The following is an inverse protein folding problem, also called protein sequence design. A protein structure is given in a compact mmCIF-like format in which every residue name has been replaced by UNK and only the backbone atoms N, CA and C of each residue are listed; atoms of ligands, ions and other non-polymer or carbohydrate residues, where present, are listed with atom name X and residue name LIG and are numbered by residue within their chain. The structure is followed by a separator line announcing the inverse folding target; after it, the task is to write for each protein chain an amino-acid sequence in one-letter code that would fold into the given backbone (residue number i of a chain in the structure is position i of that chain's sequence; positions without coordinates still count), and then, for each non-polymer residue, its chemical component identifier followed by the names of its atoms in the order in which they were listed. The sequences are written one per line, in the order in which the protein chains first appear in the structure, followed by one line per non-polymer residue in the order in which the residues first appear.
data_IF_684146841458
#
_entry.id   IF_684146841458
#
_cell.length_a   1.000
_cell.length_b   1.000
_cell.length_c   1.000
_cell.angle_alpha   90.00
_cell.angle_beta   90.00
_cell.angle_gamma   90.00
#
_symmetry.space_group_name_H-M   'P 1'
#
loop_
_entity.id
_entity.type
_entity.pdbx_description
1 polymer ?
#
# COMPACT_ATOMS: atom_id res chain seq x y z
N UNK A 1 -19.88 4.13 -13.50
CA UNK A 1 -19.92 3.89 -11.64
C UNK A 1 -19.29 4.65 -11.15
N UNK A 2 -19.76 5.01 -9.58
CA UNK A 2 -19.22 6.14 -8.92
C UNK A 2 -17.79 5.65 -8.48
N UNK A 3 -17.01 6.43 -8.21
CA UNK A 3 -15.35 5.74 -8.15
C UNK A 3 -15.72 5.90 -6.69
N UNK A 4 -14.18 4.72 -6.14
CA UNK A 4 -14.28 4.23 -4.75
C UNK A 4 -13.18 5.42 -4.10
N UNK A 5 -13.58 5.98 -3.09
CA UNK A 5 -12.35 7.38 -2.43
C UNK A 5 -11.63 6.56 -1.67
N UNK A 6 -9.72 6.62 -1.87
CA UNK A 6 -9.00 6.09 -1.85
C UNK A 6 -8.02 7.07 -0.94
N UNK A 7 -6.70 6.84 0.66
CA UNK A 7 -6.16 7.43 0.88
C UNK A 7 -5.08 7.03 0.82
N UNK A 8 -3.92 7.74 0.36
CA UNK A 8 -2.27 7.83 0.61
C UNK A 8 -1.88 7.66 1.79
N UNK A 9 -1.24 6.66 2.31
CA UNK A 9 -0.75 7.04 3.72
C UNK A 9 1.03 6.90 3.18
N UNK A 10 1.85 8.21 4.34
CA UNK A 10 2.95 8.52 3.58
C UNK A 10 3.50 9.02 2.14
N UNK A 11 1.83 9.69 1.35
CA UNK A 11 1.96 10.16 0.28
C UNK A 11 3.65 11.07 -0.19
N UNK A 12 4.29 11.88 0.49
CA UNK A 12 5.37 12.31 0.31
C UNK A 12 6.48 11.66 0.37
N UNK A 13 6.96 10.61 0.39
CA UNK A 13 7.47 9.47 0.50
C UNK A 13 7.61 8.55 -1.41
N UNK A 14 8.63 8.33 -1.78
CA UNK A 14 8.64 7.75 -3.29
C UNK A 14 7.97 6.87 -3.38
N UNK A 15 7.58 5.87 -2.82
CA UNK A 15 6.28 4.67 -3.12
C UNK A 15 4.60 5.67 -2.90
N UNK A 16 5.20 6.39 -2.04
CA UNK A 16 3.58 7.78 -2.37
C UNK A 16 3.51 8.26 -3.52
N UNK A 17 4.42 8.75 -3.38
CA UNK A 17 4.51 9.89 -4.83
C UNK A 17 4.29 8.49 -6.34
N UNK A 18 4.54 7.32 -6.05
CA UNK A 18 4.42 6.59 -7.54
C UNK A 18 2.65 6.19 -7.12
N UNK A 19 1.90 5.82 -5.70
CA UNK A 19 0.80 5.87 -5.68
C UNK A 19 -0.01 7.05 -6.33
N UNK A 20 0.19 8.43 -5.85
CA UNK A 20 -0.72 9.37 -6.67
C UNK A 20 -0.54 9.57 -7.84
N UNK A 21 0.75 8.97 -8.50
CA UNK A 21 0.69 9.00 -9.84
C UNK A 21 -0.01 8.37 -10.84
N UNK A 22 -0.14 6.98 -10.11
CA UNK A 22 -1.02 5.84 -10.21
C UNK A 22 -2.64 6.12 -10.36
N UNK A 23 -3.34 6.35 -8.67
CA UNK A 23 -4.13 6.91 -8.81
C UNK A 23 -4.80 7.78 -9.57
N UNK A 24 -3.88 8.81 -9.81
CA UNK A 24 -4.43 9.93 -10.95
C UNK A 24 -5.13 9.23 -12.15
N UNK A 25 -6.12 9.84 -12.25
CA UNK A 25 -7.10 9.88 -13.80
C UNK A 25 -7.68 7.83 -13.43
N UNK A 26 -7.71 7.18 -12.54
CA UNK A 26 -7.87 5.84 -12.16
C UNK A 26 -9.13 5.48 -12.82
N UNK A 27 -9.75 4.49 -13.49
CA UNK A 27 -11.14 4.69 -13.96
C UNK A 27 -11.93 4.01 -12.65
N UNK A 28 -11.32 3.21 -11.55
CA UNK A 28 -11.73 2.89 -10.29
C UNK A 28 -11.83 3.81 -9.31
N UNK A 29 -10.86 4.47 -9.14
CA UNK A 29 -10.20 4.99 -7.36
C UNK A 29 -10.25 7.03 -7.99
N UNK A 30 -10.71 7.49 -6.91
CA UNK A 30 -10.42 8.97 -6.77
C UNK A 30 -9.90 9.08 -5.16
N UNK A 31 -8.62 9.98 -5.52
CA UNK A 31 -8.08 10.13 -4.53
C UNK A 31 -8.31 11.58 -3.46
N UNK A 32 -8.96 10.62 -2.51
CA UNK A 32 -9.52 11.42 -1.08
C UNK A 32 -8.98 12.07 -0.05
N UNK A 33 -7.62 11.63 0.19
CA UNK A 33 -6.73 12.26 1.18
C UNK A 33 -5.17 12.13 0.86
N UNK A 34 -4.36 12.35 1.48
CA UNK A 34 -2.90 12.40 1.34
C UNK A 34 -2.82 12.32 2.53
N UNK A 35 -1.63 11.73 3.14
CA UNK A 35 -1.49 11.71 4.43
C UNK A 35 0.27 11.66 5.12
N UNK A 36 0.93 12.32 5.55
CA UNK A 36 2.39 12.26 5.75
C UNK A 36 2.92 12.75 7.46
N UNK A 37 3.63 12.96 7.84
CA UNK A 37 4.25 13.06 8.80
C UNK A 37 3.69 14.48 9.12
N UNK A 38 3.91 14.77 10.84
CA UNK A 38 3.36 16.53 11.12
C UNK A 38 4.41 17.25 10.68
N UNK A 39 5.71 17.36 10.15
CA UNK A 39 6.22 17.65 9.59
C UNK A 39 5.52 18.29 8.23
N UNK A 40 4.66 17.49 7.42
CA UNK A 40 4.18 17.73 5.82
C UNK A 40 2.84 18.21 6.09
N UNK A 41 2.32 18.05 7.45
CA UNK A 41 0.74 18.10 7.32
C UNK A 41 0.59 19.22 7.87
N UNK A 42 -0.70 19.96 7.08
CA UNK A 42 -1.13 21.18 6.93
C UNK A 42 -0.45 22.39 5.61
N UNK A 43 1.10 21.43 5.31
CA UNK A 43 1.22 22.19 3.63
C UNK A 43 0.55 21.49 2.48
N UNK A 44 0.74 22.44 1.26
CA UNK A 44 0.15 21.73 0.25
C UNK A 44 0.86 21.03 -0.12
N UNK A 45 0.69 19.54 -1.25
CA UNK A 45 1.46 18.55 -1.67
C UNK A 45 2.99 18.86 -2.19
N UNK A 46 2.16 19.99 -3.50
CA UNK A 46 3.58 20.43 -3.71
C UNK A 46 4.71 21.24 -3.52
N UNK A 47 4.43 21.14 -2.09
CA UNK A 47 5.55 22.35 -1.17
C UNK A 47 6.03 21.13 -0.03
N UNK A 48 5.19 19.90 0.26
CA UNK A 48 5.55 19.05 1.01
C UNK A 48 6.12 17.75 0.78
N UNK A 49 6.03 17.44 -0.65
CA UNK A 49 6.23 16.57 -1.35
C UNK A 49 7.57 16.78 -2.11
N UNK A 50 9.33 16.09 -1.79
CA UNK A 50 10.29 16.62 -2.11
C UNK A 50 9.90 15.67 -3.91
N UNK A 51 9.81 15.78 -5.00
CA UNK A 51 9.32 14.94 -5.91
C UNK A 51 10.03 14.40 -6.22
N UNK A 52 10.40 13.58 -6.67
CA UNK A 52 11.86 12.44 -7.26
C UNK A 52 11.45 11.50 -8.43
N UNK A 53 10.13 11.70 -8.84
CA UNK A 53 9.30 11.15 -10.27
C UNK A 53 10.60 12.09 -11.62
N UNK A 54 10.41 11.51 -12.59
CA UNK A 54 10.86 12.56 -14.10
C UNK A 54 10.08 13.56 -13.96
N UNK A 55 8.68 13.44 -14.18
CA UNK A 55 7.26 14.10 -13.92
C UNK A 55 7.82 14.94 -13.09
N UNK A 56 7.04 16.46 -13.32
CA UNK A 56 6.69 17.22 -13.00
C UNK A 56 5.72 16.55 -11.66
N UNK A 57 5.33 17.79 -10.72
CA UNK A 57 4.21 17.29 -9.65
C UNK A 57 2.73 17.14 -10.36
N UNK A 58 2.09 16.36 -10.08
CA UNK A 58 0.69 16.82 -11.27
C UNK A 58 -0.31 18.02 -10.42
N UNK A 59 -1.12 18.78 -11.20
CA UNK A 59 -0.98 20.18 -10.85
C UNK A 59 -2.64 19.49 -9.96
N UNK A 60 -3.66 18.44 -10.65
CA UNK A 60 -4.73 17.86 -9.97
C UNK A 60 -4.12 17.76 -8.09
N UNK A 61 -3.22 17.59 -7.69
CA UNK A 61 -2.87 17.44 -6.33
C UNK A 61 -1.90 18.24 -5.82
N UNK A 62 -1.37 19.09 -6.41
CA UNK A 62 -0.18 20.08 -5.92
C UNK A 62 -0.59 20.91 -4.85
N UNK A 63 -2.05 21.53 -4.86
CA UNK A 63 -2.71 22.18 -4.15
C UNK A 63 -3.54 21.37 -2.97
N UNK A 64 -3.28 19.79 -2.81
CA UNK A 64 -4.20 19.03 -1.98
C UNK A 64 -3.33 19.40 -0.81
N UNK A 65 -4.22 19.55 0.36
CA UNK A 65 -3.46 19.47 1.65
C UNK A 65 -3.17 18.56 2.24
N UNK A 66 -2.12 18.18 2.39
CA UNK A 66 -1.47 17.24 3.46
C UNK A 66 -1.66 17.24 4.70
N UNK A 67 -2.82 16.28 5.04
CA UNK A 67 -3.26 15.98 6.27
C UNK A 67 -2.17 14.89 7.01
N UNK A 68 -2.48 14.77 8.47
CA UNK A 68 -1.80 14.14 9.22
C UNK A 68 -1.95 12.42 9.16
N UNK A 69 -0.98 11.32 9.18
CA UNK A 69 -1.26 10.27 9.28
C UNK A 69 -1.98 9.53 10.50
N UNK A 70 -3.01 9.53 10.26
CA UNK A 70 -4.27 8.98 11.43
C UNK A 70 -5.66 8.46 11.20
N UNK A 71 -6.56 7.88 11.51
CA UNK A 71 -7.37 7.46 11.42
C UNK A 71 -8.71 8.20 10.99
N UNK A 72 -7.96 9.32 11.75
CA UNK A 72 -9.87 10.49 11.39
C UNK A 72 -9.18 11.24 10.56
N UNK A 73 -8.10 11.56 10.00
CA UNK A 73 -8.02 12.28 8.77
C UNK A 73 -8.02 11.65 7.41
N UNK A 74 -8.51 10.10 7.17
CA UNK A 74 -8.67 9.52 6.17
C UNK A 74 -10.38 8.94 6.43
N UNK A 75 -11.23 9.28 7.14
CA UNK A 75 -12.64 9.25 7.26
C UNK A 75 -13.35 9.61 5.92
N UNK A 76 -12.78 9.50 4.62
CA UNK A 76 -13.42 10.43 3.58
C UNK A 76 -13.28 9.07 2.96
N UNK A 77 -12.43 8.28 3.11
CA UNK A 77 -11.21 7.54 1.94
C UNK A 77 -12.21 5.58 2.77
N UNK A 78 -12.33 5.14 1.88
CA UNK A 78 -13.14 3.54 1.73
C UNK A 78 -11.42 2.52 1.93
N UNK A 79 -10.63 2.64 1.05
CA UNK A 79 -9.51 2.25 0.93
C UNK A 79 -8.31 3.12 1.33
N UNK A 80 -7.55 2.44 1.89
CA UNK A 80 -6.26 3.05 2.43
C UNK A 80 -5.21 2.55 1.41
N UNK A 81 -4.48 2.89 0.47
CA UNK A 81 -2.63 2.82 0.24
C UNK A 81 -1.52 2.77 1.11
N UNK A 82 -0.77 2.17 1.86
CA UNK A 82 0.02 2.44 3.03
C UNK A 82 1.52 2.62 2.57
N UNK A 83 2.16 3.72 1.87
CA UNK A 83 3.09 3.67 1.72
C UNK A 83 4.40 4.08 2.70
N UNK A 84 4.08 4.08 3.77
CA UNK A 84 4.58 4.55 5.35
C UNK A 84 6.09 3.32 5.69
N UNK A 85 6.42 4.10 5.90
CA UNK A 85 8.04 2.94 6.57
C UNK A 85 7.34 2.06 7.64
N UNK A 86 8.37 1.10 8.15
CA UNK A 86 7.55 -0.72 9.28
C UNK A 86 7.28 -0.25 10.25
N UNK A 87 8.41 1.08 10.92
CA UNK A 87 8.08 1.21 12.27
C UNK A 87 6.85 2.53 12.51
N UNK A 88 6.67 3.36 11.37
CA UNK A 88 5.58 4.20 11.34
C UNK A 88 4.36 2.83 11.37
N UNK A 89 4.13 2.26 10.22
CA UNK A 89 3.05 1.30 9.69
C UNK A 89 2.71 0.40 10.80
N UNK A 90 3.68 0.02 11.69
CA UNK A 90 3.70 -0.91 12.97
C UNK A 90 2.62 -0.67 14.04
N UNK A 91 2.10 0.66 13.95
CA UNK A 91 1.35 1.49 14.69
C UNK A 91 0.12 1.83 13.84
N UNK A 92 -0.30 2.42 13.11
CA UNK A 92 -0.94 3.18 11.90
C UNK A 92 -1.92 2.10 11.29
N UNK A 93 -1.21 1.10 10.91
CA UNK A 93 -2.17 0.12 9.80
C UNK A 93 -3.43 -0.74 10.88
N UNK A 94 -2.82 -1.11 12.06
CA UNK A 94 -3.55 -2.15 12.99
C UNK A 94 -4.70 -1.14 13.53
N UNK A 95 -4.51 0.17 13.80
CA UNK A 95 -5.69 1.07 14.24
C UNK A 95 -6.43 1.51 13.29
N UNK A 96 -6.14 1.51 11.97
CA UNK A 96 -6.85 1.94 10.76
C UNK A 96 -7.73 0.88 10.49
N UNK A 97 -7.46 -0.60 10.53
CA UNK A 97 -8.33 -1.84 10.55
C UNK A 97 -9.18 -1.92 11.58
N UNK A 98 -8.63 -1.32 12.86
CA UNK A 98 -9.66 -1.62 13.73
C UNK A 98 -10.78 -0.71 13.49
N UNK A 99 -10.81 0.77 13.49
CA UNK A 99 -11.67 1.75 12.65
C UNK A 99 -12.26 1.67 11.61
N UNK A 100 -12.28 0.47 11.18
CA UNK A 100 -12.88 -0.37 10.15
C UNK A 100 -12.36 0.24 8.40
N UNK A 101 -11.40 0.69 8.50
CA UNK A 101 -10.64 0.53 6.97
C UNK A 101 -10.19 -0.29 6.59
N UNK A 102 -10.79 -0.61 5.13
CA UNK A 102 -9.99 -1.58 4.11
C UNK A 102 -8.01 -0.63 3.49
N UNK A 103 -7.17 -1.89 3.99
CA UNK A 103 -5.77 -1.64 3.78
C UNK A 103 -5.50 -2.59 2.81
N UNK A 104 -4.52 -2.01 1.65
CA UNK A 104 -3.07 -2.60 0.84
C UNK A 104 -1.82 -1.79 1.27
N UNK A 105 -1.06 -2.47 2.05
CA UNK A 105 0.23 -1.83 2.49
C UNK A 105 1.75 -2.68 1.85
N UNK A 106 2.52 -1.70 1.26
CA UNK A 106 3.72 -2.15 0.82
C UNK A 106 4.93 -2.21 2.04
N UNK A 107 4.62 -1.92 3.22
CA UNK A 107 4.69 -2.11 4.95
C UNK A 107 5.42 -3.50 5.11
N UNK A 108 6.68 -3.50 5.57
CA UNK A 108 7.34 -5.03 5.92
C UNK A 108 6.52 -5.76 6.96
N UNK A 109 5.61 -5.22 7.58
CA UNK A 109 5.45 -5.28 8.86
C UNK A 109 4.00 -6.75 8.82
N UNK A 110 3.97 -7.80 9.19
CA UNK A 110 2.71 -8.57 9.18
C UNK A 110 2.46 -9.49 7.93
N UNK A 111 3.63 -9.18 7.39
CA UNK A 111 3.58 -10.44 6.12
C UNK A 111 3.82 -11.49 6.08
N UNK A 112 4.03 -12.25 7.38
CA UNK A 112 4.34 -12.86 7.56
C UNK A 112 3.38 -14.05 8.64
N UNK A 113 1.99 -12.65 9.53
CA UNK A 113 0.98 -13.46 10.38
C UNK A 113 -0.20 -14.19 9.64
N UNK A 114 0.01 -15.84 9.86
CA UNK A 114 -1.46 -16.05 9.06
C UNK A 114 -2.71 -15.88 8.92
N UNK A 115 -2.78 -14.54 9.57
CA UNK A 115 -4.23 -14.31 9.32
C UNK A 115 -4.02 -13.28 8.14
N UNK A 116 -3.34 -12.69 7.70
CA UNK A 116 -3.04 -11.83 7.01
C UNK A 116 -2.73 -12.23 5.23
N UNK A 117 -3.41 -11.66 4.49
CA UNK A 117 -3.01 -12.07 3.25
C UNK A 117 -2.07 -11.48 2.94
N UNK A 118 -0.81 -12.24 1.96
CA UNK A 118 0.05 -11.62 1.48
C UNK A 118 -0.27 -12.04 0.11
N UNK A 119 -0.64 -11.10 -0.86
CA UNK A 119 -0.86 -10.69 -2.07
C UNK A 119 -0.05 -10.75 -4.07
N UNK A 120 0.21 -11.32 -4.58
CA UNK A 120 0.55 -10.87 -5.53
C UNK A 120 -0.76 -11.58 -6.67
N UNK A 121 -1.77 -10.52 -7.02
CA UNK A 121 -2.72 -10.59 -7.86
C UNK A 121 -2.92 -11.62 -8.58
N UNK A 122 -1.97 -11.98 -9.44
CA UNK A 122 -1.70 -12.99 -10.77
C UNK A 122 -1.21 -14.16 -10.34
N UNK A 123 -0.87 -14.55 -8.87
CA UNK A 123 -0.28 -15.95 -8.39
C UNK A 123 -1.31 -16.37 -7.13
N UNK A 124 -2.02 -15.35 -6.43
CA UNK A 124 -2.80 -16.21 -5.39
C UNK A 124 -3.61 -15.35 -5.06
N UNK A 125 -4.42 -14.85 -5.76
CA UNK A 125 -5.67 -13.74 -5.07
C UNK A 125 -6.71 -14.53 -4.19
N UNK A 126 -6.93 -15.82 -4.86
CA UNK A 126 -7.87 -16.81 -3.77
C UNK A 126 -7.26 -16.60 -1.95
N UNK A 127 -6.20 -15.89 -1.69
CA UNK A 127 -5.75 -16.30 -0.14
C UNK A 127 -6.68 -14.60 0.40
N UNK A 128 -7.31 -13.83 -0.43
CA UNK A 128 -8.41 -12.89 0.01
C UNK A 128 -9.56 -13.35 0.81
N UNK A 129 -9.40 -14.81 0.55
CA UNK A 129 -10.26 -15.70 1.85
C UNK A 129 -9.90 -15.68 3.17
N UNK A 130 -8.95 -15.22 3.27
CA UNK A 130 -8.31 -14.97 4.61
C UNK A 130 -8.69 -14.25 5.52
N UNK A 131 -9.36 -12.80 4.84
CA UNK A 131 -9.92 -11.41 5.26
C UNK A 131 -10.90 -12.05 6.50
N UNK A 132 -11.86 -12.83 6.24
CA UNK A 132 -12.99 -13.22 7.21
C UNK A 132 -12.44 -13.84 8.44
N UNK A 133 -11.40 -14.23 8.68
CA UNK A 133 -10.70 -14.83 9.57
C UNK A 133 -9.92 -14.26 10.37
N UNK A 134 -9.18 -12.89 9.72
CA UNK A 134 -8.57 -11.73 9.99
C UNK A 134 -9.55 -11.21 11.05
N UNK A 135 -10.50 -10.46 10.22
CA UNK A 135 -11.34 -10.03 10.86
C UNK A 135 -12.02 -10.58 12.18
N UNK A 136 -12.14 -11.48 12.11
CA UNK A 136 -12.86 -12.57 13.70
C UNK A 136 -11.64 -12.89 14.66
N UNK A 137 -10.42 -13.32 13.90
CA UNK A 137 -8.98 -13.02 15.03
C UNK A 137 -9.09 -11.83 16.03
N UNK A 138 -9.18 -10.63 15.12
CA UNK A 138 -8.23 -9.68 15.31
C UNK A 138 -9.46 -8.58 15.75
N UNK A 139 -10.79 -8.72 15.94
CA UNK A 139 -11.68 -8.25 16.18
C UNK A 139 -11.86 -6.72 15.64
N UNK A 140 -11.73 -6.91 14.46
CA UNK A 140 -11.68 -5.69 13.54
C UNK A 140 -12.77 -5.68 12.50
N UNK A 141 -13.23 -4.42 12.40
CA UNK A 141 -14.25 -4.12 11.24
C UNK A 141 -13.77 -3.95 9.57
N UNK A 142 -12.43 -3.44 9.92
CA UNK A 142 -11.41 -3.32 8.95
C UNK A 142 -10.60 -4.37 8.46
N UNK A 143 -9.69 -4.48 7.62
CA UNK A 143 -8.91 -5.74 7.48
C UNK A 143 -7.48 -5.09 6.34
N UNK A 144 -6.25 -6.01 6.83
CA UNK A 144 -4.75 -5.45 6.21
C UNK A 144 -4.65 -6.35 5.17
N UNK A 145 -4.23 -6.21 3.98
CA UNK A 145 -3.84 -7.07 2.75
C UNK A 145 -2.86 -6.19 2.40
N UNK A 146 -1.46 -6.96 2.32
CA UNK A 146 -0.03 -7.00 2.42
C UNK A 146 0.28 -7.37 1.30
N UNK A 147 1.10 -6.28 0.09
CA UNK A 147 1.92 -6.45 -0.79
C UNK A 147 3.67 -6.88 -0.53
N UNK A 148 4.16 -8.65 -1.25
CA UNK A 148 5.29 -9.17 -1.14
C UNK A 148 6.36 -7.59 -1.44
N UNK A 149 7.65 -8.22 -0.67
CA UNK A 149 8.59 -7.97 -1.53
C UNK A 149 8.96 -7.63 -2.66
N UNK A 150 9.52 -5.84 -3.54
CA UNK A 150 9.73 -6.14 -4.48
C UNK A 150 10.33 -7.35 -5.57
N UNK A 151 11.43 -8.33 -5.00
CA UNK A 151 12.41 -9.51 -5.70
C UNK A 151 11.57 -10.67 -5.45
N UNK A 152 10.60 -10.48 -4.30
CA UNK A 152 9.66 -11.98 -4.06
C UNK A 152 8.73 -11.51 -5.43
N UNK A 153 7.93 -10.73 -5.86
CA UNK A 153 7.00 -10.21 -6.77
C UNK A 153 7.68 -11.06 -7.97
N UNK A 154 9.13 -10.02 -9.01
CA UNK A 154 9.90 -10.56 -9.72
C UNK A 154 10.13 -11.81 -9.71
N UNK A 155 9.97 -13.01 -8.67
CA UNK A 155 10.47 -14.29 -8.70
C UNK A 155 9.32 -15.15 -9.20
N UNK A 156 8.20 -14.97 -8.28
CA UNK A 156 6.80 -15.52 -8.14
C UNK A 156 6.22 -15.59 -9.23
N UNK A 157 5.91 -14.57 -10.05
CA UNK A 157 5.30 -14.41 -11.09
C UNK A 157 5.93 -15.73 -12.42
N UNK A 158 7.05 -15.57 -12.50
CA UNK A 158 7.44 -16.91 -13.54
C UNK A 158 7.46 -18.03 -12.69
N UNK A 159 7.88 -18.13 -11.54
CA UNK A 159 7.39 -19.41 -10.86
C UNK A 159 6.57 -20.59 -10.46
N UNK A 160 5.41 -19.60 -10.23
CA UNK A 160 3.95 -19.97 -10.06
C UNK A 160 3.06 -20.85 -11.33
N UNK A 161 3.30 -20.96 -12.83
CA UNK A 161 3.02 -21.44 -13.59
C UNK A 161 4.13 -22.68 -13.47
N UNK A 162 5.42 -22.63 -13.26
CA UNK A 162 6.23 -23.83 -13.33
C UNK A 162 6.16 -25.24 -12.26
N UNK A 163 5.75 -24.59 -11.14
CA UNK A 163 5.23 -24.70 -9.91
C UNK A 163 4.09 -25.67 -10.59
N UNK A 164 2.57 -25.10 -10.76
CA UNK A 164 2.01 -25.52 -11.16
C UNK A 164 1.25 -26.65 -11.88
N UNK A 165 2.78 -26.68 -12.45
CA UNK A 165 3.02 -27.58 -13.68
C UNK A 165 3.37 -28.71 -13.85
N UNK A 166 4.65 -28.55 -12.67
CA UNK A 166 5.60 -29.64 -12.50
C UNK A 166 6.33 -29.86 -11.36
N UNK A 167 6.20 -29.23 -10.24
CA UNK A 167 6.44 -28.96 -9.12
C UNK A 167 8.15 -28.19 -8.94
N UNK A 168 8.24 -28.01 -8.01
CA UNK A 168 9.56 -27.05 -7.87
C UNK A 168 10.10 -27.82 -6.52
N UNK A 169 11.09 -28.20 -6.02
CA UNK A 169 11.65 -28.66 -4.98
C UNK A 169 12.87 -27.70 -4.59
N UNK A 170 13.55 -26.54 -5.43
CA UNK A 170 14.85 -25.67 -4.92
C UNK A 170 14.43 -24.90 -5.73
N UNK A 171 15.13 -23.63 -5.66
CA UNK A 171 14.94 -22.30 -6.28
C UNK A 171 16.52 -21.66 -5.87
N UNK A 172 17.48 -21.29 -6.50
CA UNK A 172 18.91 -20.47 -6.42
C UNK A 172 18.55 -19.66 -7.43
N UNK A 173 18.53 -18.47 -6.46
CA UNK A 173 18.27 -17.00 -7.24
C UNK A 173 19.62 -15.69 -6.44
N UNK A 174 19.74 -14.97 -7.48
CA UNK A 174 20.79 -13.93 -7.21
C UNK A 174 20.03 -12.76 -7.86
N UNK A 175 19.91 -11.65 -6.94
CA UNK A 175 19.25 -10.04 -7.71
C UNK A 175 20.47 -9.10 -7.34
N UNK A 176 20.28 -8.32 -8.44
CA UNK A 176 20.84 -6.91 -8.63
C UNK A 176 19.70 -5.83 -8.67
N UNK A 177 19.54 -5.52 -7.79
CA UNK A 177 18.83 -4.74 -6.77
C UNK A 177 18.77 -3.06 -7.25
N UNK A 178 18.21 -1.66 -7.78
CA UNK A 178 17.98 -0.60 -8.07
C UNK A 178 17.87 -0.14 -6.31
N UNK A 179 18.74 1.30 -6.57
CA UNK A 179 19.30 1.91 -4.98
C UNK A 179 17.66 2.36 -4.79
N UNK A 180 16.31 2.53 -5.65
CA UNK A 180 15.20 3.05 -5.65
C UNK A 180 14.42 2.59 -4.50
N UNK A 181 14.51 1.04 -4.56
CA UNK A 181 14.06 0.13 -3.49
C UNK A 181 14.37 0.29 -2.30
N UNK A 182 15.46 1.05 -1.73
CA UNK A 182 15.63 1.04 -0.51
C UNK A 182 15.16 2.54 0.59
N UNK A 183 14.55 3.22 -0.33
CA UNK A 183 13.34 4.32 0.05
C UNK A 183 14.65 5.73 -0.44
#
# INVERSE_FOLDING_TARGET
MAKIPVAVLGATGTVGQHFVKLLLNHPWFELAALTASERSAGKRYGDAAKWYLSEEVPEQVADVEVRLTEPRAVEDAKLLFSAMPADEAAKVEPACAEAGFIMSSNSSNFRMDPDVPLIIPEVNPDHLKLIEAQKKQRGWDGFIVKNPNCTTIVFVLPLKPLLDAFGINSVFVASMQALSGAG
#
